data_IF_323150315619
#
_entry.id   IF_323150315619
#
_cell.length_a   1.000
_cell.length_b   1.000
_cell.length_c   1.000
_cell.angle_alpha   90.00
_cell.angle_beta   90.00
_cell.angle_gamma   90.00
#
_symmetry.space_group_name_H-M   'P 1'
#
loop_
_entity.id
_entity.type
_entity.pdbx_description
1 polymer ?
#
# COMPACT_ATOMS: atom_id res chain seq x y z
N UNK A 1 72.63 13.35 38.98
CA UNK A 1 71.01 13.77 38.89
C UNK A 1 70.95 13.55 37.30
N UNK A 2 70.34 12.87 36.66
CA UNK A 2 69.84 12.82 35.10
C UNK A 2 68.16 13.00 35.57
N UNK A 3 68.23 14.15 35.22
CA UNK A 3 66.53 14.53 34.90
C UNK A 3 66.07 13.59 33.58
N UNK A 4 65.01 12.86 33.91
CA UNK A 4 64.01 11.86 32.90
C UNK A 4 63.31 13.36 32.43
N UNK A 5 62.84 13.17 31.37
CA UNK A 5 61.78 14.42 31.13
C UNK A 5 60.34 12.96 30.63
N UNK A 6 59.67 12.86 30.87
CA UNK A 6 58.58 12.21 30.30
C UNK A 6 57.80 13.19 29.07
N UNK A 7 57.92 12.55 28.08
CA UNK A 7 56.66 13.67 27.06
C UNK A 7 55.59 12.46 27.23
N UNK A 8 54.03 13.18 27.65
CA UNK A 8 53.08 13.06 27.49
C UNK A 8 52.79 12.92 26.21
N UNK A 9 52.41 11.81 25.02
CA UNK A 9 51.58 12.16 23.83
C UNK A 9 49.98 11.89 23.89
N UNK A 10 49.44 12.93 24.07
CA UNK A 10 48.05 12.95 24.31
C UNK A 10 47.63 12.76 22.62
N UNK A 11 47.28 11.50 22.22
CA UNK A 11 46.27 11.38 21.13
C UNK A 11 44.89 11.76 21.30
N UNK A 12 45.06 12.69 20.54
CA UNK A 12 43.94 13.45 20.28
C UNK A 12 42.61 12.21 19.53
N UNK A 13 42.10 11.63 19.72
CA UNK A 13 41.21 10.77 18.70
C UNK A 13 40.43 11.82 18.10
N UNK A 14 40.25 12.42 16.99
CA UNK A 14 39.16 13.15 16.86
C UNK A 14 38.18 12.38 16.34
N UNK A 15 36.98 12.36 16.87
CA UNK A 15 35.85 11.85 16.67
C UNK A 15 35.22 12.72 15.96
N UNK A 16 34.86 12.36 14.66
CA UNK A 16 34.38 13.12 13.74
C UNK A 16 32.93 12.95 13.91
N UNK A 17 32.26 13.89 14.63
CA UNK A 17 30.55 13.75 14.50
C UNK A 17 29.83 14.43 13.17
N UNK A 18 29.97 13.09 12.19
CA UNK A 18 28.99 13.52 11.09
C UNK A 18 28.12 14.35 11.61
N UNK A 19 27.75 15.85 11.94
CA UNK A 19 26.52 15.95 12.08
C UNK A 19 25.66 15.82 11.24
N UNK A 20 24.30 15.67 11.42
CA UNK A 20 23.13 14.93 10.62
C UNK A 20 22.87 16.27 10.18
N UNK A 21 22.44 16.26 8.87
CA UNK A 21 22.00 17.17 8.07
C UNK A 21 20.26 17.45 8.10
N UNK A 22 19.45 18.57 8.41
CA UNK A 22 18.42 19.13 8.89
C UNK A 22 17.83 19.37 8.10
N UNK A 23 16.81 19.28 7.50
CA UNK A 23 15.95 20.31 6.53
C UNK A 23 14.34 20.34 7.04
N UNK A 24 14.06 21.37 7.47
CA UNK A 24 12.91 21.89 7.94
C UNK A 24 11.74 22.62 7.32
N UNK A 25 10.69 22.02 7.31
CA UNK A 25 9.27 22.01 6.73
C UNK A 25 8.56 22.45 7.37
N UNK A 26 8.12 24.07 7.86
CA UNK A 26 6.72 24.59 8.35
C UNK A 26 6.15 24.39 7.71
N UNK A 27 5.03 23.91 8.11
CA UNK A 27 3.85 24.12 7.84
C UNK A 27 3.09 25.46 7.25
N UNK A 28 2.08 25.59 6.29
CA UNK A 28 1.43 26.92 5.28
C UNK A 28 0.12 25.96 5.54
N UNK A 29 -0.73 27.26 5.26
CA UNK A 29 -2.34 27.10 4.96
C UNK A 29 -2.51 26.55 3.62
N UNK A 30 -3.31 25.92 2.89
CA UNK A 30 -3.60 25.16 1.74
C UNK A 30 -2.47 24.35 1.01
N UNK A 31 -1.80 24.01 0.33
CA UNK A 31 -1.53 22.96 -0.72
C UNK A 31 0.11 23.16 -0.30
N UNK A 32 0.30 22.04 0.67
CA UNK A 32 1.51 21.58 0.72
C UNK A 32 3.11 20.41 -0.16
N UNK A 33 2.03 20.03 -0.99
CA UNK A 33 2.52 19.12 -1.79
C UNK A 33 3.91 19.23 -2.61
N UNK A 34 3.88 20.20 -3.17
CA UNK A 34 5.16 21.23 -3.89
C UNK A 34 6.19 21.38 -2.62
N UNK A 35 5.85 21.92 -1.49
CA UNK A 35 7.01 22.27 -0.85
C UNK A 35 7.30 20.87 0.03
N UNK A 36 6.64 20.05 0.12
CA UNK A 36 7.58 18.64 0.63
C UNK A 36 8.06 18.04 -0.29
N UNK A 37 7.50 18.22 -1.84
CA UNK A 37 8.53 17.55 -2.71
C UNK A 37 9.82 18.22 -2.53
N UNK A 38 9.86 19.66 -2.99
CA UNK A 38 10.95 20.01 -2.93
C UNK A 38 11.69 19.91 -1.94
N UNK A 39 11.21 19.76 -0.60
CA UNK A 39 12.53 19.67 0.73
C UNK A 39 12.72 17.44 0.59
N UNK A 40 11.92 17.09 -0.07
CA UNK A 40 12.89 15.61 -0.31
C UNK A 40 13.66 15.77 -1.74
N UNK A 41 13.83 16.74 -2.38
CA UNK A 41 14.59 16.57 -3.54
C UNK A 41 15.65 17.78 -3.00
N UNK A 42 15.64 18.37 -2.52
CA UNK A 42 16.58 19.35 -1.57
C UNK A 42 17.59 18.21 -0.75
N UNK A 43 17.15 16.81 -0.48
CA UNK A 43 17.77 15.93 0.46
C UNK A 43 18.71 15.00 -0.61
N UNK A 44 18.95 14.93 -1.96
CA UNK A 44 19.78 14.86 -2.98
C UNK A 44 21.02 15.45 -2.97
N UNK A 45 21.49 16.95 -2.25
CA UNK A 45 22.55 17.59 -2.61
C UNK A 45 23.19 17.14 -1.41
N UNK A 46 22.84 16.32 -0.55
CA UNK A 46 23.85 15.72 0.22
C UNK A 46 24.73 14.67 0.16
N UNK A 47 24.04 14.09 -1.10
CA UNK A 47 25.12 12.93 -1.66
C UNK A 47 25.26 11.84 -1.00
N UNK A 48 24.12 11.23 -0.61
CA UNK A 48 23.75 10.05 0.44
C UNK A 48 24.34 10.39 2.02
N UNK A 49 24.72 11.07 2.00
CA UNK A 49 24.87 11.66 3.78
C UNK A 49 23.62 11.49 4.38
N UNK A 50 23.60 11.08 5.57
CA UNK A 50 22.59 11.20 6.62
C UNK A 50 21.37 12.55 6.74
N UNK A 51 20.14 12.46 6.24
CA UNK A 51 19.55 13.41 6.13
C UNK A 51 18.29 13.35 6.75
N UNK A 52 18.04 14.12 7.51
CA UNK A 52 16.68 14.47 8.26
C UNK A 52 15.65 15.52 7.99
N UNK A 53 14.44 15.04 7.40
CA UNK A 53 13.58 15.90 6.93
C UNK A 53 12.64 15.75 8.09
N UNK A 54 12.49 17.05 9.04
CA UNK A 54 11.76 17.48 9.57
C UNK A 54 10.68 18.22 10.05
N UNK A 55 9.35 17.96 10.17
CA UNK A 55 8.07 18.77 10.22
C UNK A 55 7.26 19.15 11.31
N UNK A 56 6.76 19.75 11.82
CA UNK A 56 6.18 20.11 13.04
C UNK A 56 4.47 19.34 13.05
N UNK A 57 4.16 19.22 14.18
CA UNK A 57 2.70 18.61 14.44
C UNK A 57 1.65 20.08 13.90
N UNK A 58 1.44 19.39 12.76
CA UNK A 58 0.29 20.01 11.79
C UNK A 58 -0.30 19.42 11.18
N UNK A 59 -1.21 20.17 9.90
CA UNK A 59 -1.86 19.12 8.90
C UNK A 59 -1.15 19.75 7.73
N UNK A 60 -0.68 18.65 6.68
CA UNK A 60 0.08 18.91 5.56
C UNK A 60 -1.14 18.63 4.46
N UNK A 61 -1.92 19.43 3.77
CA UNK A 61 -2.81 18.84 2.99
C UNK A 61 -1.78 18.86 1.44
N UNK A 62 -1.95 17.21 1.12
CA UNK A 62 -1.85 16.74 -0.22
C UNK A 62 -2.21 16.90 -1.33
N UNK A 63 -2.35 17.77 -2.55
CA UNK A 63 -3.31 18.00 -3.28
C UNK A 63 -3.37 16.81 -4.80
N UNK A 64 -4.09 16.42 -5.40
CA UNK A 64 -3.47 15.53 -6.29
C UNK A 64 -3.25 16.37 -7.73
N UNK A 65 -3.82 17.35 -7.87
CA UNK A 65 -3.45 18.73 -8.63
C UNK A 65 -1.94 18.84 -8.45
N UNK A 66 -1.22 19.11 -7.51
CA UNK A 66 -0.04 19.57 -7.17
C UNK A 66 0.92 18.22 -7.72
N UNK A 67 0.80 17.21 -7.19
CA UNK A 67 1.11 15.63 -6.77
C UNK A 67 1.92 15.51 -7.95
N UNK A 68 3.24 14.14 -7.77
CA UNK A 68 4.16 13.91 -8.51
C UNK A 68 3.05 12.89 -9.52
N UNK A 69 3.28 13.12 -11.10
CA UNK A 69 2.08 12.14 -11.70
C UNK A 69 3.23 11.68 -12.69
N UNK A 70 3.22 9.88 -12.55
CA UNK A 70 4.32 8.74 -12.53
C UNK A 70 3.62 7.31 -12.82
N UNK A 71 3.93 7.00 -14.03
CA UNK A 71 3.09 5.83 -14.07
C UNK A 71 3.62 4.65 -13.17
N UNK A 72 2.73 3.96 -12.41
CA UNK A 72 3.75 2.95 -11.94
C UNK A 72 2.81 1.44 -11.67
N UNK A 73 2.68 0.62 -12.17
CA UNK A 73 2.11 -0.52 -11.98
C UNK A 73 2.72 -1.39 -10.84
N UNK A 74 1.36 -1.56 -9.93
CA UNK A 74 1.40 -1.80 -8.30
C UNK A 74 0.70 -3.00 -8.54
N UNK A 75 1.26 -4.01 -7.88
CA UNK A 75 1.04 -5.35 -7.63
C UNK A 75 -0.19 -5.15 -7.06
N UNK A 76 -1.17 -6.01 -7.47
CA UNK A 76 -2.62 -6.28 -6.98
C UNK A 76 -3.47 -4.83 -7.18
N UNK A 77 -2.90 -4.17 -7.44
CA UNK A 77 -4.14 -3.11 -7.90
C UNK A 77 -4.73 -2.99 -9.45
N UNK A 78 -5.35 -1.85 -9.76
CA UNK A 78 -6.47 -1.70 -10.83
C UNK A 78 -5.57 -2.43 -12.29
N UNK A 79 -6.13 -3.54 -13.31
CA UNK A 79 -5.87 -3.50 -14.44
C UNK A 79 -5.83 -2.76 -15.61
N UNK A 80 -5.28 -3.24 -16.19
CA UNK A 80 -5.39 -2.59 -18.25
C UNK A 80 -7.29 -1.91 -18.26
N UNK A 81 -7.36 -3.29 -17.73
CA UNK A 81 -9.17 -3.31 -18.06
C UNK A 81 -10.31 -2.19 -17.10
N UNK A 82 -10.02 -2.64 -15.84
CA UNK A 82 -10.25 -1.44 -14.75
C UNK A 82 -9.65 -0.18 -14.51
N UNK A 83 -8.90 -0.14 -14.97
CA UNK A 83 -8.27 1.35 -14.92
C UNK A 83 -7.49 1.43 -16.51
N UNK A 84 -7.44 1.64 -17.41
CA UNK A 84 -6.02 2.09 -18.67
C UNK A 84 -5.47 3.37 -18.31
N UNK A 85 -5.31 4.07 -17.15
CA UNK A 85 -4.65 5.23 -16.48
C UNK A 85 -3.84 4.60 -15.34
N UNK A 86 -2.53 3.83 -15.58
CA UNK A 86 -1.78 3.64 -14.87
C UNK A 86 -0.46 4.65 -13.65
N UNK A 87 -1.33 6.22 -14.43
CA UNK A 87 -0.74 7.22 -13.47
C UNK A 87 -1.04 6.93 -11.99
N UNK A 88 -0.61 6.90 -11.02
CA UNK A 88 0.19 7.15 -10.13
C UNK A 88 0.24 8.85 -9.24
N UNK A 89 -1.01 9.23 -8.49
CA UNK A 89 -0.66 10.60 -8.22
C UNK A 89 -0.22 10.72 -7.20
N UNK A 90 1.09 10.93 -6.66
CA UNK A 90 2.28 11.09 -5.63
C UNK A 90 2.29 11.77 -4.87
N UNK A 91 1.94 12.03 -3.40
CA UNK A 91 2.16 12.68 -2.46
C UNK A 91 3.91 13.21 -1.93
N UNK A 92 4.33 11.99 -1.90
CA UNK A 92 5.94 12.06 -0.98
C UNK A 92 6.63 11.21 -2.00
N UNK A 93 7.10 11.98 -3.59
CA UNK A 93 7.88 11.11 -3.76
C UNK A 93 9.34 10.68 -4.10
N UNK A 94 10.02 9.75 -3.51
CA UNK A 94 11.46 9.42 -3.18
C UNK A 94 12.00 8.64 -3.86
N UNK A 95 12.72 8.85 -5.06
CA UNK A 95 13.35 8.22 -6.27
C UNK A 95 14.78 8.43 -5.92
N UNK A 96 15.55 6.65 -6.04
CA UNK A 96 17.13 6.89 -5.69
C UNK A 96 17.67 7.56 -4.93
N UNK A 97 17.31 7.73 -3.78
CA UNK A 97 17.35 8.76 -2.40
C UNK A 97 18.40 7.39 -1.19
N UNK A 98 18.93 7.79 -0.64
CA UNK A 98 19.58 7.41 0.19
C UNK A 98 20.18 7.86 1.80
N UNK A 99 19.91 7.00 2.73
CA UNK A 99 20.04 7.94 3.97
C UNK A 99 19.43 8.97 4.57
N UNK A 100 18.15 8.47 4.23
CA UNK A 100 17.47 9.80 4.37
C UNK A 100 15.77 9.33 5.25
N UNK A 101 15.72 10.14 6.28
CA UNK A 101 14.65 9.99 7.17
C UNK A 101 13.55 11.34 6.85
N UNK A 102 12.58 11.11 6.92
CA UNK A 102 10.91 12.14 6.89
C UNK A 102 10.71 11.74 8.75
N UNK A 103 11.01 12.68 9.38
CA UNK A 103 10.47 13.04 10.78
C UNK A 103 9.14 13.83 10.60
N UNK A 104 7.96 13.19 11.10
CA UNK A 104 6.83 14.32 10.99
C UNK A 104 6.65 14.52 11.79
N UNK A 105 7.06 13.94 13.48
CA UNK A 105 7.11 14.90 14.80
C UNK A 105 5.52 14.82 15.34
N UNK A 106 4.69 14.08 14.63
CA UNK A 106 3.28 14.03 14.88
C UNK A 106 2.73 15.15 14.14
N UNK A 107 3.07 15.54 12.77
CA UNK A 107 2.16 15.98 11.53
C UNK A 107 1.06 14.96 11.21
N UNK A 108 -0.08 15.60 10.25
CA UNK A 108 -0.71 14.72 9.90
C UNK A 108 -0.95 14.97 8.35
N UNK A 109 -0.39 14.09 7.47
CA UNK A 109 -0.81 14.02 5.76
C UNK A 109 -1.94 13.79 5.02
N UNK A 110 -2.95 15.09 5.17
CA UNK A 110 -4.19 14.89 4.51
C UNK A 110 -4.39 15.02 2.84
N UNK A 111 -4.80 13.88 2.66
CA UNK A 111 -4.58 13.63 1.41
C UNK A 111 -5.91 14.20 0.64
N UNK A 112 -5.89 14.98 -0.52
CA UNK A 112 -7.45 15.68 -1.18
C UNK A 112 -7.48 14.88 -2.25
N UNK A 113 -8.42 14.53 -2.75
CA UNK A 113 -8.86 13.27 -3.77
C UNK A 113 -8.06 11.97 -3.41
N UNK A 114 -8.52 11.34 -4.55
CA UNK A 114 -7.55 9.86 -4.62
C UNK A 114 -5.93 10.24 -5.13
N UNK A 115 -5.11 9.50 -4.02
CA UNK A 115 -3.54 9.71 -4.18
C UNK A 115 -2.83 8.63 -3.65
N UNK A 116 -1.91 8.61 -4.20
CA UNK A 116 -0.56 7.55 -3.91
C UNK A 116 0.13 8.45 -2.57
N UNK A 117 0.12 8.22 -1.40
CA UNK A 117 0.69 8.94 -0.56
C UNK A 117 2.07 9.38 -0.52
N UNK A 118 2.68 7.86 -0.35
CA UNK A 118 3.95 8.14 -0.86
C UNK A 118 4.45 6.22 -1.66
N UNK A 119 5.76 7.15 -2.16
CA UNK A 119 6.46 6.40 -3.13
C UNK A 119 7.95 6.09 -2.81
N UNK A 120 8.73 5.13 -2.52
CA UNK A 120 10.13 4.86 -2.20
C UNK A 120 10.52 3.52 -3.12
N UNK A 121 11.39 4.46 -4.68
CA UNK A 121 11.81 3.81 -5.65
C UNK A 121 13.01 3.81 -5.71
N UNK A 122 13.77 2.78 -5.88
CA UNK A 122 15.19 2.51 -5.98
C UNK A 122 15.89 3.27 -5.08
N UNK A 123 15.65 3.29 -3.83
CA UNK A 123 16.30 4.10 -2.45
C UNK A 123 16.71 3.01 -1.94
N UNK A 124 17.70 3.64 -0.94
CA UNK A 124 18.32 2.77 0.74
C UNK A 124 18.96 3.26 1.64
N UNK A 125 18.37 2.84 2.80
CA UNK A 125 18.22 3.53 3.91
C UNK A 125 17.40 4.28 4.44
N UNK A 126 15.64 4.38 4.02
CA UNK A 126 14.82 5.50 4.15
C UNK A 126 14.01 5.13 5.42
N UNK A 127 13.76 6.30 6.16
CA UNK A 127 12.92 5.82 7.41
C UNK A 127 11.82 6.75 7.38
N UNK A 128 10.37 6.32 7.66
CA UNK A 128 9.36 7.34 7.61
C UNK A 128 8.43 6.99 8.79
N UNK A 129 8.78 8.00 9.59
CA UNK A 129 8.27 8.01 11.28
C UNK A 129 7.21 9.25 11.66
N UNK A 130 6.69 9.13 12.97
CA UNK A 130 5.96 10.06 13.65
C UNK A 130 4.81 10.84 12.90
N UNK A 131 4.17 10.88 12.13
CA UNK A 131 3.34 10.84 11.24
C UNK A 131 1.79 10.08 10.95
N UNK A 132 0.71 10.63 10.95
CA UNK A 132 -0.40 10.55 10.51
C UNK A 132 -0.40 10.41 8.90
N UNK A 133 -1.51 9.54 8.29
CA UNK A 133 -2.04 9.43 7.04
C UNK A 133 -3.69 9.50 6.90
N UNK A 134 -4.35 10.84 6.72
CA UNK A 134 -5.62 10.35 6.01
C UNK A 134 -6.13 11.09 4.71
N UNK A 135 -7.31 11.28 5.18
CA UNK A 135 -8.07 11.83 4.11
C UNK A 135 -8.92 12.85 3.95
N UNK A 136 -8.84 13.64 2.95
CA UNK A 136 -9.72 14.91 3.68
C UNK A 136 -11.81 13.64 3.02
N UNK A 137 -12.05 13.04 2.09
CA UNK A 137 -12.70 12.65 1.72
C UNK A 137 -12.47 11.18 1.47
N UNK A 138 -12.72 10.15 2.82
CA UNK A 138 -12.85 8.95 2.14
C UNK A 138 -13.12 8.04 1.74
N UNK A 139 -12.49 6.78 0.77
CA UNK A 139 -12.92 6.63 -1.06
C UNK A 139 -13.79 5.26 -0.06
N UNK A 140 -14.27 5.01 1.17
CA UNK A 140 -15.03 4.40 2.12
C UNK A 140 -15.71 5.06 2.43
N UNK A 141 -16.89 5.54 2.25
CA UNK A 141 -17.95 6.21 2.86
C UNK A 141 -19.00 5.39 4.03
N UNK A 142 -19.41 5.47 4.51
CA UNK A 142 -19.30 5.13 6.25
C UNK A 142 -21.38 5.79 6.17
N UNK A 143 -22.61 5.02 6.27
CA UNK A 143 -23.77 5.19 6.74
C UNK A 143 -23.96 4.51 7.81
N UNK A 144 -25.13 4.53 9.14
CA UNK A 144 -25.38 3.96 10.09
C UNK A 144 -27.08 3.70 10.03
N UNK A 145 -27.34 2.28 9.61
CA UNK A 145 -28.59 2.18 9.90
C UNK A 145 -29.54 2.81 10.95
N UNK A 146 -30.50 3.55 11.10
CA UNK A 146 -31.33 3.81 11.86
C UNK A 146 -32.62 3.14 12.25
N UNK A 147 -33.33 3.04 10.77
CA UNK A 147 -34.96 2.15 10.89
C UNK A 147 -34.68 1.65 9.48
N UNK A 148 -35.41 0.40 9.23
CA UNK A 148 -35.97 -0.60 8.61
C UNK A 148 -36.98 -0.74 8.52
N UNK A 149 -37.78 -0.40 7.37
CA UNK A 149 -39.07 -0.77 6.92
C UNK A 149 -39.45 -1.75 5.90
N UNK A 150 -40.52 -2.42 5.34
CA UNK A 150 -40.39 -3.26 4.55
C UNK A 150 -39.98 -2.89 2.84
N UNK A 151 -39.93 -2.22 2.29
CA UNK A 151 -39.36 -1.48 1.01
C UNK A 151 -38.17 0.12 1.72
N UNK A 152 -37.78 0.25 2.67
CA UNK A 152 -36.94 0.96 3.11
C UNK A 152 -36.05 0.89 4.36
N UNK A 153 -34.70 1.57 4.27
CA UNK A 153 -34.53 2.05 5.20
C UNK A 153 -34.11 3.42 5.65
N UNK A 154 -34.08 4.12 7.11
CA UNK A 154 -33.31 5.23 7.17
C UNK A 154 -32.18 5.53 7.51
N UNK A 155 -31.16 6.24 7.02
CA UNK A 155 -29.81 5.86 7.33
C UNK A 155 -29.20 7.43 8.01
N UNK A 156 -28.29 7.09 8.59
CA UNK A 156 -26.99 8.36 9.15
C UNK A 156 -26.05 8.55 8.27
N UNK A 157 -25.91 9.35 7.52
CA UNK A 157 -24.26 9.42 6.60
C UNK A 157 -23.49 9.75 7.54
N UNK A 158 -22.01 9.08 7.69
CA UNK A 158 -21.48 9.44 8.18
C UNK A 158 -20.54 11.19 7.98
N UNK A 159 -19.93 12.20 9.03
CA UNK A 159 -20.08 13.23 8.85
C UNK A 159 -18.84 13.65 7.41
N UNK A 160 -17.89 12.72 7.48
CA UNK A 160 -17.08 12.51 6.54
C UNK A 160 -17.29 12.80 5.38
N UNK A 161 -18.49 11.79 5.08
CA UNK A 161 -19.22 11.12 3.85
C UNK A 161 -20.03 12.04 3.21
N UNK A 162 -18.96 12.90 2.29
CA UNK A 162 -20.01 13.45 1.45
C UNK A 162 -20.84 12.96 0.11
N UNK A 163 -21.99 13.41 0.14
CA UNK A 163 -23.12 13.04 -0.85
C UNK A 163 -23.27 13.90 -1.43
N UNK A 164 -24.27 13.46 -2.31
CA UNK A 164 -25.06 14.53 -3.17
C UNK A 164 -26.61 13.53 -3.12
N UNK A 165 -28.01 14.31 -3.42
CA UNK A 165 -29.38 13.58 -4.07
C UNK A 165 -29.72 14.58 -4.66
N UNK A 166 -29.56 14.16 -5.71
CA UNK A 166 -30.67 14.96 -7.27
C UNK A 166 -31.81 13.65 -7.98
N UNK A 167 -32.95 14.73 -7.93
CA UNK A 167 -34.10 13.81 -8.66
C UNK A 167 -34.00 12.48 -8.00
N UNK A 168 -34.11 12.28 -6.62
CA UNK A 168 -33.96 11.08 -6.04
C UNK A 168 -33.16 9.92 -6.30
N UNK A 169 -32.29 10.47 -6.81
CA UNK A 169 -30.14 9.71 -7.53
C UNK A 169 -29.81 10.36 -6.22
N UNK A 170 -28.97 8.67 -5.52
CA UNK A 170 -28.02 9.21 -4.56
C UNK A 170 -26.48 8.25 -5.15
N UNK A 171 -25.51 9.73 -4.45
CA UNK A 171 -24.13 9.47 -4.79
C UNK A 171 -23.09 9.67 -3.38
N UNK A 172 -22.45 9.23 -2.88
CA UNK A 172 -21.55 9.88 -2.26
C UNK A 172 -20.45 10.04 -3.24
N UNK A 173 -19.96 11.09 -2.97
CA UNK A 173 -18.85 11.96 -3.89
C UNK A 173 -18.10 12.24 -2.96
N UNK A 174 -16.29 13.07 -3.77
CA UNK A 174 -15.28 13.46 -2.75
C UNK A 174 -15.18 13.97 -4.06
N UNK A 175 -13.09 14.67 -3.89
CA UNK A 175 -13.00 15.42 -5.09
C UNK A 175 -12.71 15.15 -6.33
N UNK A 176 -12.07 13.91 -6.48
CA UNK A 176 -11.97 13.35 -7.94
C UNK A 176 -12.90 11.75 -7.99
N UNK A 177 -13.87 11.58 -7.11
CA UNK A 177 -14.08 10.10 -7.14
C UNK A 177 -15.85 10.07 -6.64
N UNK A 178 -16.62 9.39 -7.24
CA UNK A 178 -18.34 9.14 -7.21
C UNK A 178 -18.49 8.05 -6.71
N UNK A 179 -19.00 7.45 -5.78
CA UNK A 179 -19.98 6.06 -5.88
C UNK A 179 -21.58 6.14 -5.75
N UNK A 180 -22.07 5.82 -6.66
CA UNK A 180 -23.29 5.40 -6.81
C UNK A 180 -23.63 3.69 -6.41
N UNK A 181 -22.64 2.94 -7.22
CA UNK A 181 -22.62 1.62 -6.49
C UNK A 181 -22.07 1.19 -5.81
N UNK A 182 -21.64 -0.38 -5.79
CA UNK A 182 -20.50 -1.35 -5.82
C UNK A 182 -20.78 -1.99 -4.27
N UNK A 183 -19.93 -2.09 -3.99
CA UNK A 183 -19.82 -3.06 -2.86
C UNK A 183 -19.58 -2.64 -1.13
N UNK A 184 -20.13 -3.26 -0.19
CA UNK A 184 -19.99 -3.30 0.80
C UNK A 184 -19.70 -3.95 1.82
N UNK A 185 -19.01 -3.47 3.27
CA UNK A 185 -19.17 -4.78 3.96
C UNK A 185 -20.23 -3.64 5.58
N UNK A 186 -20.35 -4.85 6.32
CA UNK A 186 -21.16 -4.09 7.61
C UNK A 186 -20.15 -4.37 9.01
N UNK A 187 -20.51 -3.83 9.43
CA UNK A 187 -19.89 -3.62 11.29
C UNK A 187 -21.10 -3.55 12.33
N UNK A 188 -20.59 -4.25 13.26
CA UNK A 188 -22.00 -4.00 14.27
C UNK A 188 -21.29 -3.67 15.04
N UNK A 189 -21.22 -2.60 15.80
CA UNK A 189 -20.56 -2.36 16.91
C UNK A 189 -20.76 -2.83 18.49
N UNK A 190 -21.77 -3.42 18.28
CA UNK A 190 -21.96 -3.82 19.86
C UNK A 190 -21.68 -5.12 20.03
N UNK A 191 -21.20 -5.96 18.83
CA UNK A 191 -20.64 -7.28 18.60
C UNK A 191 -18.89 -7.14 18.38
N UNK A 192 -18.56 -5.72 17.81
CA UNK A 192 -17.37 -4.90 17.52
C UNK A 192 -16.50 -6.35 16.05
N UNK A 193 -17.59 -6.33 15.57
CA UNK A 193 -17.23 -7.29 13.88
C UNK A 193 -17.75 -7.18 12.82
N UNK A 194 -16.85 -7.38 11.89
CA UNK A 194 -17.02 -6.34 10.68
C UNK A 194 -17.02 -8.47 9.37
N UNK A 195 -18.30 -8.57 8.08
CA UNK A 195 -18.35 -9.05 7.24
C UNK A 195 -18.63 -8.71 6.29
N UNK A 196 -18.49 -9.36 4.97
CA UNK A 196 -19.32 -8.86 4.12
C UNK A 196 -20.55 -9.45 3.48
N UNK A 197 -21.22 -8.13 2.92
CA UNK A 197 -22.41 -7.81 2.95
C UNK A 197 -23.19 -7.74 1.62
N UNK A 198 -24.55 -7.16 1.77
CA UNK A 198 -25.15 -6.93 0.84
C UNK A 198 -25.12 -5.74 0.69
N UNK A 199 -25.00 -5.06 -0.28
CA UNK A 199 -24.61 -3.45 -0.51
C UNK A 199 -26.12 -2.54 -0.67
N UNK A 200 -25.80 -1.39 0.01
CA UNK A 200 -27.49 -0.69 -0.15
C UNK A 200 -27.83 -0.04 -1.67
N UNK A 201 -26.20 -0.38 -2.12
CA UNK A 201 -26.39 1.32 -3.16
C UNK A 201 -26.99 0.30 -4.50
N UNK A 202 -26.81 -0.41 -4.51
CA UNK A 202 -27.12 -1.30 -6.43
C UNK A 202 -28.22 -0.95 -6.33
N UNK A 203 -29.27 -1.39 -5.17
CA UNK A 203 -30.42 -1.66 -5.38
C UNK A 203 -31.14 -0.63 -5.23
N UNK A 204 -31.14 0.58 -4.87
CA UNK A 204 -31.46 1.87 -4.29
C UNK A 204 -32.47 2.37 -5.63
N UNK A 205 -33.57 2.21 -5.06
CA UNK A 205 -34.32 3.09 -6.14
C UNK A 205 -34.67 4.61 -6.20
N UNK A 206 -34.46 5.02 -4.57
CA UNK A 206 -34.64 6.40 -4.68
C UNK A 206 -34.59 6.74 -3.12
N UNK A 207 -33.50 8.36 -3.22
CA UNK A 207 -33.15 8.53 -1.79
C UNK A 207 -34.03 9.89 -1.26
N UNK A 208 -33.98 10.10 -0.67
CA UNK A 208 -34.92 11.27 0.69
C UNK A 208 -34.36 11.87 1.93
N UNK A 209 -34.01 13.13 1.12
CA UNK A 209 -33.05 13.71 2.35
C UNK A 209 -34.31 14.05 3.24
N UNK A 210 -34.16 13.90 5.05
CA UNK A 210 -35.61 13.70 5.69
C UNK A 210 -34.85 15.34 6.68
N UNK A 211 -33.21 15.53 7.01
CA UNK A 211 -32.61 16.72 7.44
C UNK A 211 -31.10 16.05 7.24
N UNK A 212 -30.55 17.16 7.47
CA UNK A 212 -28.96 16.90 7.00
C UNK A 212 -28.07 15.62 7.65
N UNK A 213 -27.80 14.85 6.35
CA UNK A 213 -27.18 13.66 6.64
C UNK A 213 -28.27 12.51 7.68
N UNK A 214 -29.50 12.82 7.42
CA UNK A 214 -30.28 11.93 7.24
C UNK A 214 -31.22 11.41 6.38
N UNK A 215 -31.16 10.15 5.69
CA UNK A 215 -31.92 9.78 4.03
C UNK A 215 -32.79 8.69 4.55
N UNK A 216 -33.92 8.72 3.71
CA UNK A 216 -34.79 7.39 3.58
C UNK A 216 -34.35 6.63 2.30
N UNK A 217 -33.76 5.79 2.53
CA UNK A 217 -33.50 4.93 1.02
C UNK A 217 -34.82 4.05 0.54
N UNK A 218 -34.89 4.07 -0.50
CA UNK A 218 -36.26 3.08 -1.05
C UNK A 218 -36.33 2.28 -1.67
N UNK A 219 -36.71 1.10 -2.03
CA UNK A 219 -36.04 -0.50 -2.29
C UNK A 219 -37.26 -1.30 -3.07
N UNK A 220 -37.40 -1.79 -4.24
CA UNK A 220 -38.18 -2.53 -5.04
C UNK A 220 -38.19 -4.01 -3.56
N UNK A 221 -37.62 -4.25 -2.84
CA UNK A 221 -37.47 -5.79 -1.92
C UNK A 221 -37.02 -4.71 -0.51
N UNK A 222 -37.29 -5.91 0.44
CA UNK A 222 -36.93 -5.66 1.96
C UNK A 222 -35.11 -5.49 2.18
N UNK A 223 -34.62 -4.22 2.18
CA UNK A 223 -33.45 -4.36 2.70
C UNK A 223 -32.79 -5.54 3.65
N UNK A 224 -31.89 -5.66 3.19
CA UNK A 224 -30.70 -6.75 4.25
C UNK A 224 -30.24 -5.88 5.48
N UNK A 225 -30.74 -5.30 6.05
CA UNK A 225 -30.36 -4.16 6.90
C UNK A 225 -31.29 -4.97 8.44
N UNK A 226 -30.26 -4.28 9.33
CA UNK A 226 -30.81 -3.99 10.87
C UNK A 226 -30.68 -2.40 11.54
N UNK A 227 -31.38 -1.65 12.32
CA UNK A 227 -30.90 -0.69 12.71
C UNK A 227 -29.44 -0.95 13.71
N UNK A 228 -28.42 0.02 13.49
CA UNK A 228 -27.05 -0.46 14.64
C UNK A 228 -26.09 -0.80 13.31
N UNK A 229 -26.49 -1.39 12.27
CA UNK A 229 -25.83 -1.68 10.99
C UNK A 229 -25.03 -0.32 10.43
N UNK A 230 -23.60 -0.71 10.55
CA UNK A 230 -22.93 0.57 9.74
C UNK A 230 -22.71 -0.61 8.68
N UNK A 231 -22.48 0.32 7.21
CA UNK A 231 -22.27 -0.04 6.36
C UNK A 231 -21.01 0.44 5.86
N UNK A 232 -20.13 0.03 5.30
CA UNK A 232 -18.82 0.52 4.39
C UNK A 232 -18.73 0.45 3.24
N UNK A 233 -18.83 1.00 2.37
CA UNK A 233 -19.02 0.78 0.92
C UNK A 233 -17.57 1.49 -0.23
N UNK A 234 -17.72 0.67 -1.27
CA UNK A 234 -16.41 0.89 -2.13
C UNK A 234 -16.62 0.71 -3.07
N UNK A 235 -16.23 1.15 -4.65
CA UNK A 235 -16.36 0.68 -5.96
C UNK A 235 -15.72 -0.39 -6.27
N UNK A 236 -14.60 -0.61 -5.46
CA UNK A 236 -14.08 -2.38 -5.85
C UNK A 236 -12.97 -2.11 -6.90
N UNK A 237 -11.98 -0.38 -7.10
CA UNK A 237 -11.25 -0.83 -7.86
C UNK A 237 -10.39 -0.15 -7.23
N UNK A 238 -9.21 -0.79 -7.03
CA UNK A 238 -8.04 -0.54 -6.34
C UNK A 238 -7.04 0.65 -7.10
N UNK A 239 -7.20 1.58 -7.52
CA UNK A 239 -6.28 2.32 -8.45
C UNK A 239 -5.07 2.99 -7.69
N UNK A 240 -5.29 4.05 -6.47
CA UNK A 240 -4.14 4.52 -5.72
C UNK A 240 -3.96 3.88 -4.94
N UNK A 241 -2.26 2.84 -4.51
CA UNK A 241 -2.36 2.76 -3.26
C UNK A 241 -1.87 3.16 -2.31
N UNK A 242 -1.76 3.39 -0.62
CA UNK A 242 -0.86 4.16 0.18
C UNK A 242 -0.37 4.35 -0.02
N UNK A 243 1.08 3.39 -0.27
CA UNK A 243 2.27 3.58 -0.53
C UNK A 243 2.85 2.31 -1.15
N UNK A 244 4.16 2.79 -1.55
CA UNK A 244 4.49 1.61 -2.70
C UNK A 244 6.37 1.87 -2.31
N UNK A 245 7.27 1.05 -2.55
CA UNK A 245 7.84 0.30 -1.79
C UNK A 245 8.70 -0.71 -2.97
N UNK A 246 9.41 -0.04 -3.74
CA UNK A 246 10.02 -0.63 -4.82
C UNK A 246 11.30 -0.46 -5.09
N UNK A 247 12.34 -1.51 -5.39
CA UNK A 247 12.90 -2.01 -5.85
C UNK A 247 14.35 -0.89 -4.93
N UNK A 248 13.69 -1.09 -3.66
CA UNK A 248 14.33 -0.42 -2.38
C UNK A 248 14.62 -1.11 -1.30
N UNK A 249 15.82 -0.94 -0.95
CA UNK A 249 16.51 -1.53 0.95
C UNK A 249 16.44 -1.27 2.02
N UNK A 250 16.44 -1.76 2.99
CA UNK A 250 17.11 -1.27 4.56
C UNK A 250 15.66 -0.07 4.10
N UNK A 251 14.09 -0.44 4.51
CA UNK A 251 12.84 0.61 5.03
C UNK A 251 12.75 0.32 5.61
N UNK A 252 12.39 1.16 6.66
CA UNK A 252 11.67 1.30 8.29
C UNK A 252 10.67 2.15 7.80
N UNK A 253 9.56 2.39 8.28
CA UNK A 253 8.47 2.62 8.93
C UNK A 253 7.74 2.35 10.56
N UNK A 254 8.23 3.84 11.23
CA UNK A 254 8.27 3.41 12.71
C UNK A 254 7.02 4.40 13.67
N UNK A 255 6.36 4.38 13.80
CA UNK A 255 5.07 5.18 14.75
C UNK A 255 4.40 5.49 13.81
N UNK A 256 3.68 5.18 12.67
CA UNK A 256 3.28 5.94 11.66
C UNK A 256 1.83 5.71 11.86
N UNK A 257 0.69 5.81 12.13
CA UNK A 257 -0.39 6.17 11.87
C UNK A 257 -1.14 6.20 10.58
N UNK A 258 -1.93 4.84 10.16
CA UNK A 258 -2.50 4.88 9.15
C UNK A 258 -3.67 5.04 8.89
N UNK A 259 -4.73 6.29 9.57
CA UNK A 259 -6.09 6.67 9.45
C UNK A 259 -6.71 6.30 8.71
N UNK A 260 -6.35 6.67 7.27
CA UNK A 260 -7.02 6.10 6.47
C UNK A 260 -5.99 6.04 5.10
N UNK A 261 -6.11 4.47 4.41
CA UNK A 261 -5.21 4.41 3.25
C UNK A 261 -5.50 4.15 1.93
N UNK A 262 -6.61 5.00 1.90
CA UNK A 262 -7.20 4.80 0.26
C UNK A 262 -7.81 3.50 -0.15
N UNK A 263 -7.09 3.38 -1.66
CA UNK A 263 -7.93 2.39 -2.28
C UNK A 263 -7.33 0.86 -1.98
N UNK A 264 -5.77 1.27 -1.30
CA UNK A 264 -5.59 0.13 -1.06
C UNK A 264 -4.03 0.50 -0.11
N UNK A 265 -3.32 -0.54 0.81
CA UNK A 265 -2.49 -0.55 1.49
C UNK A 265 -1.45 -0.21 1.10
N UNK A 266 -0.26 -0.23 2.44
CA UNK A 266 1.32 -0.30 1.38
C UNK A 266 1.31 -1.94 0.75
N UNK A 267 2.45 -1.50 -0.45
CA UNK A 267 2.48 -2.38 -1.40
C UNK A 267 4.44 -2.69 -1.15
N UNK A 268 4.73 -3.47 -0.92
CA UNK A 268 6.48 -3.73 -0.95
C UNK A 268 6.57 -4.83 -2.40
N UNK A 269 6.99 -4.30 -3.58
CA UNK A 269 7.53 -5.13 -4.45
C UNK A 269 9.09 -4.87 -5.00
N UNK A 270 9.44 -6.10 -5.32
CA UNK A 270 11.14 -6.47 -5.24
C UNK A 270 11.79 -5.51 -4.46
N UNK A 271 11.63 -5.33 -3.35
CA UNK A 271 12.37 -4.51 -2.33
C UNK A 271 12.63 -5.68 -0.96
N UNK A 272 13.71 -5.19 -0.47
CA UNK A 272 15.38 -5.71 0.42
C UNK A 272 15.14 -5.25 1.95
N UNK A 273 14.70 -6.01 2.60
CA UNK A 273 14.61 -5.82 3.84
C UNK A 273 13.48 -4.52 4.67
N UNK A 274 12.42 -4.87 4.74
CA UNK A 274 11.34 -3.55 5.10
C UNK A 274 11.22 -4.20 6.49
N UNK A 275 11.08 -2.83 7.55
CA UNK A 275 10.77 -3.21 8.87
C UNK A 275 9.66 -2.44 9.30
N UNK A 276 8.48 -2.76 9.18
CA UNK A 276 7.20 -2.00 10.10
C UNK A 276 6.67 -2.16 11.42
N UNK A 277 6.47 -1.11 11.98
CA UNK A 277 7.43 -0.95 14.21
C UNK A 277 6.22 0.03 14.48
N UNK A 278 5.26 -0.23 15.34
CA UNK A 278 4.93 0.69 16.17
C UNK A 278 3.56 1.28 15.24
N UNK A 279 3.06 0.66 14.29
CA UNK A 279 2.23 0.97 13.64
C UNK A 279 1.02 1.16 14.07
N UNK A 280 -0.08 2.00 13.41
CA UNK A 280 -1.44 1.74 13.57
C UNK A 280 -1.92 1.84 12.28
N UNK A 281 -2.72 1.23 11.69
CA UNK A 281 -3.58 0.84 11.07
C UNK A 281 -5.39 1.11 11.40
N UNK A 282 -5.79 2.14 11.96
CA UNK A 282 -7.28 2.36 12.51
C UNK A 282 -7.60 3.54 12.47
N UNK A 283 -8.90 3.90 11.79
CA UNK A 283 -9.56 5.14 12.27
C UNK A 283 -9.18 6.20 13.38
N UNK A 284 -8.49 7.22 13.03
CA UNK A 284 -8.64 8.15 14.20
C UNK A 284 -9.73 8.30 15.20
N UNK A 285 -9.35 8.41 16.41
CA UNK A 285 -9.97 8.38 17.52
C UNK A 285 -10.76 9.90 18.02
N UNK A 286 -12.17 9.01 18.26
CA UNK A 286 -13.11 10.43 18.34
C UNK A 286 -13.86 10.63 16.55
N UNK A 287 -13.06 10.10 15.48
CA UNK A 287 -13.96 10.63 13.67
C UNK A 287 -15.08 9.90 14.47
N UNK A 288 -15.48 8.67 14.92
CA UNK A 288 -16.60 7.76 14.72
C UNK A 288 -16.75 7.10 13.28
N UNK A 289 -15.57 7.19 12.72
CA UNK A 289 -15.30 6.35 11.56
C UNK A 289 -14.99 4.64 11.99
N UNK A 290 -15.61 3.82 11.62
CA UNK A 290 -15.31 2.26 11.61
C UNK A 290 -14.15 1.34 10.76
N UNK A 291 -13.60 1.59 9.83
CA UNK A 291 -12.83 1.55 9.16
C UNK A 291 -11.99 2.31 8.13
N UNK A 292 -10.28 1.32 8.06
CA UNK A 292 -9.44 2.50 7.67
C UNK A 292 -8.42 2.22 6.46
N UNK A 293 -9.04 1.42 5.80
CA UNK A 293 -8.52 1.28 4.63
C UNK A 293 -9.70 -0.26 3.53
N UNK A 294 -9.77 0.09 2.21
CA UNK A 294 -10.58 -0.05 1.45
C UNK A 294 -10.25 -1.77 0.81
N UNK A 295 -8.81 -2.02 1.26
CA UNK A 295 -8.13 -3.79 0.61
C UNK A 295 -7.69 -4.25 1.97
N UNK A 296 -6.07 -4.56 1.19
CA UNK A 296 -5.57 -5.24 2.15
C UNK A 296 -4.76 -3.88 2.72
N UNK A 297 -3.69 -3.67 4.04
CA UNK A 297 -3.67 -2.96 4.44
C UNK A 297 -1.79 -3.05 4.24
N UNK A 298 -1.13 -4.26 4.03
CA UNK A 298 0.12 -4.45 3.86
C UNK A 298 0.29 -5.89 2.91
N UNK A 299 0.33 -5.35 1.74
CA UNK A 299 1.08 -6.47 0.62
C UNK A 299 2.68 -6.21 0.34
N UNK A 300 3.17 -7.34 0.33
CA UNK A 300 4.69 -7.82 0.05
C UNK A 300 4.49 -8.94 -1.25
N UNK A 301 5.02 -7.88 -2.65
CA UNK A 301 4.89 -8.90 -3.63
C UNK A 301 6.26 -9.00 -3.91
N UNK A 302 6.51 -10.44 -3.78
CA UNK A 302 8.11 -10.61 -4.47
C UNK A 302 9.68 -9.66 -3.89
N UNK A 303 9.43 -9.80 -2.40
CA UNK A 303 10.43 -9.20 -1.39
C UNK A 303 11.40 -10.15 -1.23
N UNK A 304 12.62 -9.95 -0.55
CA UNK A 304 13.78 -10.31 0.37
C UNK A 304 14.46 -9.89 1.26
N UNK A 305 15.29 -10.71 1.77
CA UNK A 305 16.09 -10.07 2.96
C UNK A 305 14.66 -10.75 4.21
N UNK A 306 14.89 -9.60 4.68
CA UNK A 306 13.83 -9.73 6.21
C UNK A 306 12.56 -8.46 6.07
N UNK A 307 11.74 -9.24 6.31
CA UNK A 307 10.56 -8.47 6.90
C UNK A 307 10.28 -8.48 8.04
N UNK A 308 9.91 -7.34 8.66
CA UNK A 308 9.69 -7.28 9.87
C UNK A 308 8.54 -6.54 10.52
N UNK A 309 7.26 -7.13 11.15
CA UNK A 309 6.29 -6.20 11.43
C UNK A 309 5.73 -6.61 12.73
N UNK A 310 5.78 -5.18 13.90
CA UNK A 310 5.95 -5.57 14.77
C UNK A 310 5.44 -4.40 15.83
N UNK A 311 4.72 -4.83 17.09
CA UNK A 311 4.30 -3.80 17.59
C UNK A 311 3.21 -2.75 17.33
N UNK A 312 2.57 -3.55 16.94
CA UNK A 312 1.39 -2.66 15.48
C UNK A 312 -0.05 -3.41 15.27
N UNK A 313 -0.78 -2.25 15.30
CA UNK A 313 -2.22 -2.70 15.33
C UNK A 313 -3.31 -2.49 13.80
N UNK A 314 -3.31 -3.14 13.55
CA UNK A 314 -4.95 -3.20 12.33
C UNK A 314 -6.10 -3.65 12.35
N UNK A 315 -6.79 -2.69 12.29
CA UNK A 315 -8.61 -2.55 12.58
C UNK A 315 -9.51 -2.15 11.60
N UNK A 316 -9.96 -2.51 11.12
CA UNK A 316 -11.21 -2.27 9.93
C UNK A 316 -10.42 -2.37 8.54
N UNK A 317 -9.86 -3.48 8.10
CA UNK A 317 -9.50 -3.96 7.15
C UNK A 317 -10.76 -4.35 5.91
N UNK A 318 -10.86 -4.37 4.72
CA UNK A 318 -11.84 -4.55 3.74
C UNK A 318 -11.26 -5.89 3.47
N UNK A 319 -10.06 -6.60 3.47
CA UNK A 319 -9.46 -8.17 2.92
C UNK A 319 -7.86 -7.88 4.31
N UNK A 320 -6.96 -8.58 3.90
CA UNK A 320 -6.32 -9.31 4.31
C UNK A 320 -5.18 -7.71 5.00
N UNK A 321 -5.18 -7.81 6.33
CA UNK A 321 -4.21 -6.86 7.39
C UNK A 321 -2.83 -6.95 6.72
N UNK A 322 -2.63 -8.41 5.92
CA UNK A 322 -1.00 -8.28 5.77
C UNK A 322 -0.76 -10.02 5.11
N UNK A 323 -0.19 -9.69 3.84
CA UNK A 323 -0.09 -10.38 2.50
C UNK A 323 1.21 -10.28 2.03
N UNK A 324 1.65 -11.47 2.05
CA UNK A 324 2.99 -11.49 1.56
C UNK A 324 3.55 -12.71 1.07
N UNK A 325 3.93 -12.82 -0.89
CA UNK A 325 3.10 -14.07 -1.43
C UNK A 325 4.83 -13.90 -2.38
N UNK A 326 5.41 -14.81 -2.96
CA UNK A 326 6.64 -14.97 -3.88
C UNK A 326 5.43 -14.36 -5.46
N UNK A 327 6.81 -13.80 -6.34
CA UNK A 327 6.31 -14.16 -7.73
C UNK A 327 6.34 -15.00 -8.67
N UNK A 328 5.08 -15.99 -9.18
CA UNK A 328 5.00 -17.12 -10.25
C UNK A 328 4.63 -16.13 -11.20
N UNK A 329 5.01 -16.93 -12.79
CA UNK A 329 5.28 -16.39 -13.98
C UNK A 329 5.05 -17.70 -15.01
N UNK A 330 3.79 -17.97 -15.57
CA UNK A 330 3.42 -18.75 -16.43
C UNK A 330 4.85 -18.95 -17.71
N UNK A 331 5.45 -20.06 -18.02
CA UNK A 331 6.50 -20.57 -19.28
C UNK A 331 5.51 -20.42 -20.01
N UNK A 332 5.92 -19.54 -21.37
CA UNK A 332 5.01 -19.26 -22.24
C UNK A 332 5.48 -19.97 -23.79
N UNK A 333 7.00 -19.83 -23.85
CA UNK A 333 7.70 -20.33 -24.69
C UNK A 333 9.63 -20.38 -24.44
N UNK A 334 9.75 -21.29 -25.39
CA UNK A 334 11.05 -21.80 -25.20
C UNK A 334 12.01 -21.20 -26.59
N UNK A 335 12.58 -19.55 -26.44
CA UNK A 335 12.89 -19.09 -27.86
C UNK A 335 14.72 -19.66 -28.03
N UNK A 336 15.30 -20.10 -27.25
CA UNK A 336 16.28 -20.80 -27.56
C UNK A 336 16.94 -22.14 -26.33
N UNK A 337 17.75 -22.72 -26.16
CA UNK A 337 17.67 -23.68 -25.30
C UNK A 337 17.96 -23.10 -23.52
N UNK A 338 18.05 -21.97 -23.83
CA UNK A 338 18.82 -21.15 -22.23
C UNK A 338 18.09 -20.53 -22.28
N UNK A 339 16.85 -20.28 -23.28
CA UNK A 339 15.71 -19.29 -23.05
C UNK A 339 14.52 -19.15 -22.47
N UNK A 340 13.72 -18.66 -21.68
CA UNK A 340 12.15 -19.02 -21.55
C UNK A 340 11.47 -17.51 -21.93
N UNK A 341 10.33 -17.22 -22.21
CA UNK A 341 9.54 -16.40 -22.45
C UNK A 341 8.71 -16.94 -21.22
N UNK A 342 7.94 -15.29 -20.62
CA UNK A 342 7.63 -15.82 -18.88
C UNK A 342 6.43 -14.75 -18.94
N UNK A 343 5.06 -15.17 -18.46
CA UNK A 343 3.94 -14.22 -18.55
C UNK A 343 4.12 -13.95 -17.40
N UNK A 344 3.30 -12.82 -16.90
CA UNK A 344 2.29 -12.59 -15.62
C UNK A 344 0.80 -13.54 -15.80
N UNK A 345 0.40 -13.98 -14.68
CA UNK A 345 -0.88 -14.86 -14.93
C UNK A 345 -2.01 -13.95 -14.23
N UNK A 346 -1.93 -13.06 -12.82
CA UNK A 346 -2.56 -12.55 -12.40
C UNK A 346 -2.80 -11.11 -13.09
N UNK A 347 -4.31 -11.09 -13.69
CA UNK A 347 -4.21 -9.55 -14.13
C UNK A 347 -4.10 -8.60 -13.38
N UNK A 348 -4.22 -8.45 -12.20
CA UNK A 348 -3.89 -7.11 -10.97
C UNK A 348 -2.17 -6.93 -10.98
N UNK A 349 -1.62 -8.13 -11.36
CA UNK A 349 -0.03 -8.10 -11.20
C UNK A 349 0.63 -8.14 -12.91
N UNK A 350 1.19 -7.02 -12.81
CA UNK A 350 2.13 -6.89 -13.93
C UNK A 350 2.71 -5.37 -14.26
N UNK A 351 3.68 -5.21 -15.19
CA UNK A 351 4.15 -4.08 -15.57
C UNK A 351 5.91 -3.70 -15.11
N UNK A 352 5.92 -4.42 -13.82
CA UNK A 352 7.63 -4.40 -13.42
C UNK A 352 8.12 -5.49 -13.58
N UNK A 353 9.24 -4.86 -13.43
CA UNK A 353 10.69 -6.33 -13.82
C UNK A 353 10.79 -7.09 -12.64
N UNK A 354 9.79 -8.75 -12.69
CA UNK A 354 10.23 -9.45 -11.40
C UNK A 354 11.34 -10.41 -11.31
N UNK A 355 12.18 -10.23 -12.38
CA UNK A 355 13.55 -10.97 -12.32
C UNK A 355 14.74 -10.26 -12.92
N UNK A 356 15.69 -10.15 -12.33
CA UNK A 356 17.06 -9.35 -11.98
C UNK A 356 18.16 -10.30 -12.29
N UNK A 357 19.07 -9.94 -13.54
CA UNK A 357 19.87 -10.69 -13.46
C UNK A 357 21.05 -11.06 -12.50
N UNK A 358 21.01 -12.44 -11.92
CA UNK A 358 21.65 -12.59 -11.04
C UNK A 358 20.85 -13.46 -9.97
N UNK A 359 19.21 -13.70 -9.86
CA UNK A 359 18.33 -13.80 -9.29
C UNK A 359 18.44 -15.56 -9.90
N UNK A 360 18.12 -16.42 -8.86
CA UNK A 360 18.24 -17.87 -8.73
C UNK A 360 16.51 -17.81 -8.75
N UNK A 361 16.58 -18.87 -9.53
CA UNK A 361 14.71 -19.30 -10.17
C UNK A 361 14.54 -20.96 -10.19
N UNK A 362 12.90 -21.30 -9.91
CA UNK A 362 12.99 -22.85 -9.61
C UNK A 362 11.95 -22.54 -11.02
N UNK A 363 11.97 -23.86 -11.60
CA UNK A 363 10.77 -24.27 -12.26
C UNK A 363 10.01 -25.20 -11.42
N UNK A 364 8.68 -24.64 -11.45
CA UNK A 364 8.01 -25.45 -10.48
C UNK A 364 6.32 -25.86 -11.24
N UNK A 365 6.52 -27.36 -11.24
CA UNK A 365 5.19 -27.68 -11.47
C UNK A 365 3.49 -27.83 -11.23
N UNK A 366 2.81 -27.07 -11.78
CA UNK A 366 1.57 -26.35 -11.08
C UNK A 366 0.56 -27.09 -10.39
N UNK A 367 1.11 -28.29 -11.05
CA UNK A 367 -0.03 -29.27 -10.21
C UNK A 367 0.37 -30.21 -8.86
N UNK A 368 1.89 -30.38 -8.95
CA UNK A 368 2.22 -31.07 -7.79
C UNK A 368 3.12 -30.11 -6.76
N UNK A 369 3.30 -29.16 -7.27
CA UNK A 369 4.01 -27.73 -6.28
C UNK A 369 4.92 -27.97 -5.97
N UNK A 370 5.64 -28.98 -7.22
CA UNK A 370 7.11 -29.38 -7.00
C UNK A 370 8.14 -28.79 -7.50
N UNK A 371 9.19 -28.01 -6.81
CA UNK A 371 10.51 -27.62 -7.43
C UNK A 371 10.97 -28.95 -8.14
N UNK A 372 11.11 -28.69 -10.00
CA UNK A 372 12.00 -29.65 -10.63
C UNK A 372 12.97 -29.41 -10.72
N UNK A 373 13.77 -27.90 -11.16
CA UNK A 373 14.88 -27.79 -11.28
C UNK A 373 15.20 -26.33 -11.13
N UNK A 374 16.51 -25.92 -10.53
CA UNK A 374 16.97 -24.08 -10.45
C UNK A 374 17.69 -24.08 -11.57
N UNK A 375 17.88 -22.77 -11.82
CA UNK A 375 18.22 -21.87 -12.98
C UNK A 375 18.77 -20.84 -12.58
N UNK A 376 19.99 -20.29 -13.19
CA UNK A 376 19.98 -18.46 -12.41
C UNK A 376 20.25 -17.56 -13.61
N UNK A 377 19.11 -16.44 -13.95
CA UNK A 377 18.91 -15.19 -14.22
C UNK A 377 20.37 -14.66 -15.00
N UNK A 378 20.56 -15.10 -15.84
CA UNK A 378 21.24 -13.89 -16.83
C UNK A 378 21.52 -12.48 -17.48
N UNK A 379 20.24 -12.89 -17.94
CA UNK A 379 19.80 -11.67 -18.32
C UNK A 379 17.87 -11.72 -18.29
N UNK A 380 17.38 -10.76 -17.85
CA UNK A 380 16.03 -10.49 -18.00
C UNK A 380 15.89 -8.99 -18.88
N UNK A 381 14.46 -9.37 -19.84
CA UNK A 381 13.61 -8.23 -20.50
C UNK A 381 12.43 -7.80 -20.89
N UNK A 382 12.37 -7.28 -19.88
CA UNK A 382 10.69 -6.91 -20.18
C UNK A 382 10.66 -6.63 -22.30
N UNK A 383 9.28 -7.79 -22.33
CA UNK A 383 9.13 -7.33 -23.98
C UNK A 383 7.85 -6.63 -24.06
N UNK A 384 7.09 -6.54 -23.29
CA UNK A 384 6.06 -5.81 -22.70
C UNK A 384 5.35 -5.72 -21.42
N UNK A 385 4.36 -5.02 -20.94
CA UNK A 385 3.74 -4.97 -19.69
C UNK A 385 3.37 -6.39 -18.91
N UNK A 386 3.57 -7.83 -20.10
CA UNK A 386 2.91 -8.72 -19.65
C UNK A 386 3.88 -9.78 -19.52
N UNK A 387 4.83 -9.41 -20.28
CA UNK A 387 5.86 -10.35 -20.71
C UNK A 387 6.94 -10.45 -20.79
N UNK A 388 7.97 -11.55 -19.73
CA UNK A 388 9.47 -10.92 -20.05
C UNK A 388 10.58 -12.31 -20.46
N UNK A 389 11.34 -12.17 -21.31
CA UNK A 389 12.09 -12.96 -21.66
C UNK A 389 13.25 -12.84 -20.78
N UNK A 390 13.51 -14.50 -20.33
CA UNK A 390 14.65 -14.67 -19.20
C UNK A 390 16.05 -15.49 -20.16
N UNK A 391 17.10 -15.12 -19.89
CA UNK A 391 18.29 -16.08 -20.73
C UNK A 391 18.47 -16.87 -19.22
N UNK A 392 18.85 -17.82 -19.33
CA UNK A 392 19.37 -18.51 -18.31
C UNK A 392 20.97 -18.73 -18.05
N UNK A 393 21.49 -19.08 -16.90
CA UNK A 393 22.74 -20.01 -16.92
C UNK A 393 23.45 -21.08 -17.68
N UNK A 394 21.83 -22.11 -17.78
CA UNK A 394 21.97 -23.02 -18.58
C UNK A 394 21.29 -23.52 -19.55
N UNK A 395 21.31 -24.74 -20.13
CA UNK A 395 20.09 -25.44 -20.78
C UNK A 395 18.71 -25.93 -20.51
N UNK A 396 17.67 -25.55 -20.74
CA UNK A 396 16.83 -26.07 -19.95
C UNK A 396 16.21 -27.67 -20.73
N UNK A 397 16.25 -28.71 -19.19
CA UNK A 397 16.30 -30.45 -19.81
C UNK A 397 15.05 -30.00 -20.45
N UNK A 398 15.08 -31.02 -21.49
CA UNK A 398 13.85 -31.68 -22.31
C UNK A 398 12.36 -31.58 -21.34
N UNK A 399 13.17 -32.84 -20.33
CA UNK A 399 11.38 -33.25 -20.18
C UNK A 399 11.11 -32.46 -18.92
N UNK A 400 11.38 -31.11 -18.91
CA UNK A 400 10.69 -30.14 -18.38
C UNK A 400 9.97 -28.69 -19.19
N UNK A 401 10.92 -28.88 -20.31
CA UNK A 401 9.74 -28.27 -21.33
C UNK A 401 8.58 -29.10 -21.84
N UNK A 402 8.71 -30.02 -21.67
CA UNK A 402 7.31 -31.13 -22.04
C UNK A 402 6.17 -31.15 -21.09
N UNK A 403 6.44 -30.11 -19.83
CA UNK A 403 5.50 -29.97 -18.93
C UNK A 403 4.28 -28.67 -19.23
N UNK A 404 3.17 -28.94 -19.23
CA UNK A 404 2.46 -27.90 -19.82
C UNK A 404 1.95 -26.99 -18.24
N UNK A 405 1.69 -25.71 -18.45
CA UNK A 405 1.49 -24.95 -17.59
C UNK A 405 2.89 -24.85 -16.41
N UNK A 406 3.82 -25.10 -17.01
CA UNK A 406 5.25 -24.70 -16.00
C UNK A 406 5.11 -23.10 -15.72
N UNK A 407 5.34 -23.67 -14.42
CA UNK A 407 5.97 -21.83 -14.04
C UNK A 407 7.07 -21.61 -13.40
N UNK A 408 7.48 -20.51 -13.43
CA UNK A 408 9.30 -20.09 -12.80
C UNK A 408 8.46 -19.03 -11.86
N UNK A 409 9.23 -19.25 -10.72
CA UNK A 409 9.37 -18.53 -9.09
C UNK A 409 11.05 -18.01 -9.45
N UNK A 410 10.79 -16.35 -8.65
CA UNK A 410 12.09 -16.26 -8.05
C UNK A 410 12.07 -15.95 -6.64
N UNK A 411 12.82 -17.43 -6.69
CA UNK A 411 13.48 -17.92 -5.10
C UNK A 411 14.41 -16.60 -4.46
N UNK A 412 15.04 -16.02 -5.69
CA UNK A 412 15.56 -14.88 -4.88
C UNK A 412 15.24 -13.98 -4.14
N UNK A 413 14.07 -14.33 -4.04
CA UNK A 413 12.90 -12.70 -3.79
C UNK A 413 12.19 -13.42 -2.61
N UNK A 414 12.15 -14.61 -2.06
CA UNK A 414 11.64 -15.21 -0.58
C UNK A 414 12.08 -14.69 0.52
N UNK A 415 11.84 -14.12 1.88
CA UNK A 415 11.96 -13.06 2.42
C UNK A 415 11.80 -13.90 3.74
N UNK A 416 12.64 -13.68 5.01
CA UNK A 416 12.27 -13.99 5.62
C UNK A 416 11.53 -13.27 6.62
N UNK A 417 10.36 -14.00 7.00
CA UNK A 417 9.19 -13.05 7.91
C UNK A 417 9.12 -13.19 9.10
N UNK A 418 9.08 -11.85 9.73
CA UNK A 418 8.90 -12.14 11.57
C UNK A 418 7.48 -11.24 11.83
N UNK A 419 6.78 -11.39 12.19
CA UNK A 419 5.37 -10.58 13.03
C UNK A 419 5.16 -11.35 14.43
N UNK A 420 5.36 -10.21 14.98
CA UNK A 420 5.19 -10.60 16.40
C UNK A 420 4.34 -9.12 17.04
N UNK A 421 3.63 -9.53 18.00
CA UNK A 421 3.27 -8.49 19.61
C UNK A 421 2.65 -7.46 18.90
N UNK A 422 1.83 -7.86 17.62
CA UNK A 422 0.59 -7.42 16.89
C UNK A 422 -0.69 -7.60 17.37
N UNK A 423 -1.78 -6.81 17.45
CA UNK A 423 -3.07 -7.11 17.30
C UNK A 423 -4.02 -6.66 15.95
N UNK A 424 -4.76 -7.72 16.02
CA UNK A 424 -5.80 -7.42 14.82
C UNK A 424 -7.21 -7.41 15.61
N UNK A 425 -8.10 -6.36 14.69
CA UNK A 425 -9.54 -6.61 14.55
C UNK A 425 -10.29 -6.29 13.75
N UNK A 426 -11.61 -6.83 13.30
CA UNK A 426 -12.82 -6.18 12.62
C UNK A 426 -12.23 -6.21 11.21
N UNK A 427 -11.89 -7.59 10.94
CA UNK A 427 -11.37 -8.37 9.50
C UNK A 427 -12.09 -9.08 8.79
N UNK A 428 -12.76 -9.12 8.07
CA UNK A 428 -13.73 -9.65 7.70
C UNK A 428 -13.27 -10.94 6.98
N UNK A 429 -12.16 -11.56 6.52
CA UNK A 429 -10.87 -12.27 5.80
C UNK A 429 -10.46 -12.95 6.86
N UNK A 430 -8.94 -13.10 6.26
CA UNK A 430 -7.54 -13.84 6.75
C UNK A 430 -6.92 -12.22 8.09
N UNK A 431 -6.38 -13.15 9.00
CA UNK A 431 -5.63 -12.22 9.32
C UNK A 431 -4.56 -12.00 8.82
N UNK A 432 -3.58 -13.36 8.34
CA UNK A 432 -2.35 -13.02 7.91
C UNK A 432 -2.52 -14.02 6.71
N UNK A 433 -2.11 -13.74 5.35
CA UNK A 433 -1.70 -14.34 4.62
C UNK A 433 -0.51 -14.30 4.11
N UNK A 434 0.32 -15.95 4.67
CA UNK A 434 1.86 -15.61 3.97
C UNK A 434 1.78 -17.17 3.15
N UNK A 435 1.99 -16.78 1.90
CA UNK A 435 2.67 -17.56 0.89
C UNK A 435 3.81 -18.10 0.97
N UNK A 436 4.73 -19.07 1.76
CA UNK A 436 6.05 -19.32 1.18
C UNK A 436 6.33 -20.37 -0.05
N UNK A 437 6.80 -19.46 -0.59
CA UNK A 437 7.64 -20.25 -2.07
C UNK A 437 7.92 -21.57 -1.89
#
# INVERSE_FOLDING_TARGET
MKKTIFITLCLLIGITVNAQQVIWVAPENGDMTKKLQTAIEQARNYNGKAVVIKLQNADYNLHRESSSQIVYHISNTASEKENPDQTKHIGLWLKGLKNVTIDGQGARFVTHGEMTSFVIDQCENITLRNFTVTASDPTVPELTVTEVGSNFMTVRIHPQSRYTVKDGHFAFVGDNWTLSDGIAQSYDKEKDITWRSWSPLPDLRKAIELEPNLLRFIYDNPPQAKPGTVFQMRDGIRDQACGLIQYSKNITLDGVHLAFLGNFGIVGQMAENITYRNLTFEPEAGSGRTCAGFADFVQMSGCKGKITIENSRFLGAHDDPINIHGTHLAVTGYPASNQIAVKYMHHQTYGFQSFLPGNEIEFIDPHSLMSLAPAKVKKAEMKNEREILLTLDRNIPQNIREIKELVVENVTYTPEVLIRDNYFARIPTRGILEDPA
#
